data_IF_275592597781
#
_entry.id   IF_275592597781
#
_cell.length_a   1.000
_cell.length_b   1.000
_cell.length_c   1.000
_cell.angle_alpha   90.00
_cell.angle_beta   90.00
_cell.angle_gamma   90.00
#
_symmetry.space_group_name_H-M   'P 1'
#
loop_
_entity.id
_entity.type
_entity.pdbx_description
1 polymer ?
#
# COMPACT_ATOMS: atom_id res chain seq x y z
N UNK A 1 -6.58 5.17 -2.73
CA UNK A 1 -6.37 5.56 -1.47
C UNK A 1 -5.14 6.20 -1.75
N UNK A 2 -4.29 7.15 -0.87
CA UNK A 2 -3.46 8.31 -0.49
C UNK A 2 -3.70 8.61 0.87
N UNK A 3 -2.48 8.41 1.26
CA UNK A 3 -2.30 8.61 2.63
C UNK A 3 -0.98 9.27 2.93
N UNK A 4 -0.67 10.14 4.17
CA UNK A 4 0.11 10.67 4.78
C UNK A 4 1.17 10.33 5.96
N UNK A 5 2.03 10.09 6.31
CA UNK A 5 2.93 9.25 6.89
C UNK A 5 3.30 10.57 8.08
N UNK A 6 2.63 10.10 9.30
CA UNK A 6 2.38 11.51 10.45
C UNK A 6 3.38 10.56 11.39
N UNK A 7 3.79 9.17 11.31
CA UNK A 7 4.39 8.44 12.16
C UNK A 7 4.79 7.41 11.42
N UNK A 8 6.84 7.78 12.35
CA UNK A 8 7.44 6.46 11.61
C UNK A 8 7.77 5.61 12.51
N UNK A 9 7.61 5.59 13.58
CA UNK A 9 8.35 5.22 15.05
C UNK A 9 7.36 4.43 15.90
N UNK A 10 8.26 3.29 15.86
CA UNK A 10 7.12 2.08 16.80
C UNK A 10 6.28 3.25 18.52
N UNK A 11 7.32 3.35 18.74
CA UNK A 11 7.17 4.69 20.15
C UNK A 11 5.52 4.89 20.12
N UNK A 12 4.73 5.67 18.87
CA UNK A 12 3.37 6.07 18.99
C UNK A 12 2.57 4.50 18.14
N UNK A 13 2.69 3.52 18.52
CA UNK A 13 1.76 2.49 17.94
C UNK A 13 1.17 2.20 19.59
N UNK A 14 -0.01 1.87 19.45
CA UNK A 14 -0.84 1.67 20.58
C UNK A 14 -0.28 0.40 20.77
N UNK A 15 -0.90 0.37 22.75
CA UNK A 15 0.07 -1.13 23.39
C UNK A 15 -0.38 -2.01 23.18
N UNK A 16 -1.59 -2.42 22.76
CA UNK A 16 -2.28 -3.52 22.73
C UNK A 16 -2.28 -3.91 21.35
N UNK A 17 -1.63 -3.20 20.23
CA UNK A 17 -1.20 -3.77 18.76
C UNK A 17 0.28 -4.26 19.42
N UNK A 18 1.50 -3.22 20.13
CA UNK A 18 2.60 -3.84 20.10
C UNK A 18 2.71 -5.27 21.05
N UNK A 19 1.66 -5.35 21.93
CA UNK A 19 1.47 -6.82 22.73
C UNK A 19 1.13 -7.49 22.13
N UNK A 20 0.55 -7.43 20.59
CA UNK A 20 0.40 -9.03 19.50
C UNK A 20 1.47 -9.23 19.37
N UNK A 21 1.34 -10.75 18.71
CA UNK A 21 2.71 -11.26 17.97
C UNK A 21 2.55 -10.61 16.51
N UNK A 22 2.83 -9.23 16.61
CA UNK A 22 4.03 -8.66 15.41
C UNK A 22 5.36 -8.24 15.65
N UNK A 23 5.65 -8.21 14.39
CA UNK A 23 7.48 -8.08 14.81
C UNK A 23 7.49 -6.90 15.08
N UNK A 24 6.79 -6.22 15.42
CA UNK A 24 6.99 -4.21 16.01
C UNK A 24 6.99 -4.32 17.51
N UNK A 25 8.07 -3.32 17.95
CA UNK A 25 7.94 -3.00 19.14
C UNK A 25 8.42 -1.36 19.27
N UNK A 26 8.85 -0.87 20.51
CA UNK A 26 8.52 0.83 20.59
C UNK A 26 10.14 1.36 20.00
N UNK A 27 11.22 0.25 19.22
CA UNK A 27 12.06 0.70 19.17
C UNK A 27 12.33 0.62 17.84
N UNK A 28 11.07 0.20 16.89
CA UNK A 28 11.10 0.13 15.46
C UNK A 28 10.90 0.65 14.86
N UNK A 29 11.80 1.07 13.63
CA UNK A 29 11.77 2.52 12.91
C UNK A 29 11.46 1.93 11.78
N UNK A 30 10.63 3.28 11.48
CA UNK A 30 9.54 2.37 9.84
C UNK A 30 10.60 3.12 8.52
N UNK A 31 10.52 2.76 7.79
CA UNK A 31 11.37 2.97 6.19
C UNK A 31 10.51 4.05 5.87
N UNK A 32 9.37 4.96 6.75
CA UNK A 32 8.75 5.81 6.21
C UNK A 32 9.59 7.68 6.11
N UNK A 33 9.34 8.21 5.61
CA UNK A 33 9.01 9.65 5.72
C UNK A 33 7.79 10.34 6.30
N UNK A 34 8.20 11.34 7.44
CA UNK A 34 7.56 11.91 7.59
C UNK A 34 6.74 12.91 6.21
N UNK A 35 5.69 13.31 6.70
CA UNK A 35 5.07 14.40 6.06
C UNK A 35 4.94 13.78 4.65
N UNK A 36 5.25 12.49 4.04
CA UNK A 36 5.55 12.35 2.58
C UNK A 36 4.16 11.32 2.35
N UNK A 37 3.53 11.89 1.52
CA UNK A 37 2.28 10.93 0.90
C UNK A 37 2.74 9.80 0.04
N UNK A 38 2.27 8.70 0.25
CA UNK A 38 2.04 7.13 0.06
C UNK A 38 0.75 7.40 -0.74
N UNK A 39 1.12 6.27 -1.75
CA UNK A 39 0.09 5.49 -2.57
C UNK A 39 -0.33 4.02 -1.67
N UNK A 40 -1.44 3.73 -0.95
CA UNK A 40 -1.86 3.01 -0.59
C UNK A 40 -2.51 1.59 -1.88
N UNK A 41 -1.59 0.15 -2.15
CA UNK A 41 -1.85 -0.64 -2.73
C UNK A 41 -2.82 -1.65 -2.47
N UNK A 42 -2.64 -2.23 -0.96
CA UNK A 42 -3.46 -2.90 -1.05
C UNK A 42 -3.76 -2.83 0.65
N UNK A 43 -5.11 -3.07 0.90
CA UNK A 43 -5.12 -2.77 3.06
C UNK A 43 -5.89 -4.09 3.39
N UNK A 44 -5.40 -4.56 4.42
CA UNK A 44 -5.87 -5.05 5.17
C UNK A 44 -6.27 -5.30 6.59
N UNK A 45 -7.25 -6.32 7.09
CA UNK A 45 -8.13 -6.26 8.54
C UNK A 45 -6.93 -7.91 9.07
N UNK A 46 -6.35 -7.26 10.43
CA UNK A 46 -5.70 -9.02 11.14
C UNK A 46 -5.63 -7.64 12.48
N UNK A 47 -5.88 -8.68 13.21
CA UNK A 47 -5.87 -8.23 14.40
C UNK A 47 -6.40 -7.17 15.26
N UNK A 48 -7.35 -6.69 14.60
CA UNK A 48 -8.43 -5.73 14.89
C UNK A 48 -7.70 -4.04 14.34
N UNK A 49 -6.76 -4.35 13.85
CA UNK A 49 -6.45 -2.91 12.92
C UNK A 49 -6.45 -3.02 11.41
N UNK A 50 -6.44 -1.85 11.05
CA UNK A 50 -6.34 -1.87 9.65
C UNK A 50 -5.07 -1.78 9.32
N UNK A 51 -4.53 -2.02 8.01
CA UNK A 51 -2.87 -2.08 8.15
C UNK A 51 -2.59 -2.05 6.29
N UNK A 52 -1.86 -0.94 6.00
CA UNK A 52 -1.62 -0.46 4.84
C UNK A 52 -0.44 -1.49 4.00
N UNK A 53 -0.69 -1.46 2.59
CA UNK A 53 0.32 -1.83 1.62
C UNK A 53 1.18 -0.88 1.19
N UNK A 54 1.84 -0.14 1.58
CA UNK A 54 2.70 0.71 0.78
C UNK A 54 3.89 0.62 0.04
N UNK A 55 4.68 1.22 -1.06
CA UNK A 55 5.90 1.62 -1.63
C UNK A 55 6.60 2.54 -0.80
N UNK A 56 7.46 1.90 0.07
CA UNK A 56 8.26 2.67 1.43
C UNK A 56 9.37 3.16 0.32
N UNK A 57 10.35 3.78 1.51
CA UNK A 57 12.01 4.02 0.94
C UNK A 57 13.16 2.88 0.68
N UNK A 58 12.68 1.69 1.18
CA UNK A 58 13.29 0.43 0.72
C UNK A 58 13.43 0.89 -1.05
N UNK A 59 11.97 0.72 -1.63
CA UNK A 59 11.92 0.11 -2.80
C UNK A 59 12.59 1.35 -3.62
N UNK A 60 13.05 2.41 -3.65
CA UNK A 60 13.83 3.92 -4.29
C UNK A 60 15.26 3.18 -4.85
N UNK A 61 15.93 2.22 -4.10
CA UNK A 61 17.04 1.49 -4.37
C UNK A 61 17.34 0.41 -5.21
N UNK A 62 16.44 -0.07 -5.63
CA UNK A 62 16.46 -1.78 -6.29
C UNK A 62 15.46 -2.04 -6.91
N UNK A 63 15.55 -2.56 -8.32
CA UNK A 63 14.34 -2.72 -9.41
C UNK A 63 13.91 -4.08 -8.64
N UNK A 64 14.03 -4.88 -7.36
CA UNK A 64 13.04 -5.62 -6.89
C UNK A 64 12.43 -4.86 -5.79
N UNK A 65 10.89 -5.62 -6.50
CA UNK A 65 9.45 -5.23 -6.15
C UNK A 65 9.47 -6.59 -5.43
N UNK A 66 8.17 -6.51 -4.22
CA UNK A 66 8.49 -5.74 -3.11
C UNK A 66 7.83 -6.28 -2.41
N UNK A 67 7.46 -5.24 -1.07
CA UNK A 67 6.59 -5.12 0.34
C UNK A 67 7.32 -6.64 1.43
N UNK A 68 7.77 -6.29 2.24
CA UNK A 68 8.03 -7.55 3.02
C UNK A 68 7.34 -7.16 4.34
N UNK A 69 6.47 -6.07 4.55
CA UNK A 69 5.44 -6.04 5.61
C UNK A 69 4.69 -5.05 5.39
N UNK A 70 3.14 -5.31 5.89
CA UNK A 70 2.18 -4.07 5.87
C UNK A 70 2.18 -3.07 7.01
N UNK A 71 1.96 -2.07 6.62
CA UNK A 71 2.13 -0.82 7.78
C UNK A 71 0.86 -0.57 8.72
N UNK A 72 0.77 -0.32 10.06
CA UNK A 72 -0.39 -0.07 10.32
C UNK A 72 -0.91 1.12 10.49
N UNK A 73 -1.89 1.22 10.14
CA UNK A 73 -2.62 2.59 9.61
C UNK A 73 -2.92 3.63 10.54
N UNK A 74 -2.53 3.50 12.05
CA UNK A 74 -2.31 4.42 12.91
C UNK A 74 -1.30 5.41 12.92
N UNK A 75 -0.53 5.16 11.31
CA UNK A 75 1.07 5.96 11.20
C UNK A 75 0.88 6.85 10.43
N UNK A 76 -0.44 7.16 9.79
CA UNK A 76 -0.86 7.60 8.71
C UNK A 76 -2.04 8.34 9.32
N UNK A 77 -2.45 9.31 8.32
CA UNK A 77 -3.59 10.61 7.65
C UNK A 77 -3.68 10.04 6.87
N UNK A 78 -5.21 9.95 6.16
CA UNK A 78 -6.01 9.58 5.00
C UNK A 78 -6.36 11.04 3.91
N UNK A 79 -5.55 11.22 2.91
CA UNK A 79 -5.37 12.61 2.63
C UNK A 79 -6.02 12.10 0.96
N UNK A 80 -6.55 11.00 0.54
CA UNK A 80 -7.61 10.62 -0.30
C UNK A 80 -8.05 9.41 -0.12
N UNK A 81 -9.51 9.47 0.43
CA UNK A 81 -9.74 8.19 0.76
C UNK A 81 -11.03 7.20 -0.80
N UNK A 82 -10.35 7.72 -1.67
CA UNK A 82 -11.12 7.20 -2.83
C UNK A 82 -10.18 5.89 -2.81
N UNK A 83 -11.28 4.66 -2.70
CA UNK A 83 -10.85 2.84 -3.31
C UNK A 83 -10.33 2.86 -4.70
N UNK A 84 -9.37 2.24 -5.04
CA UNK A 84 -9.13 2.32 -6.60
C UNK A 84 -10.12 1.37 -6.90
N UNK A 85 -10.35 1.34 -8.40
CA UNK A 85 -11.28 0.52 -8.87
C UNK A 85 -10.93 -0.58 -9.19
N UNK A 86 -9.57 -0.97 -9.28
CA UNK A 86 -9.04 -2.03 -9.50
C UNK A 86 -8.79 -3.09 -8.18
N UNK A 87 -9.35 -2.56 -7.03
CA UNK A 87 -9.04 -3.37 -5.61
C UNK A 87 -10.72 -4.49 -5.75
N UNK A 88 -10.72 -5.77 -5.18
CA UNK A 88 -11.34 -6.50 -5.25
C UNK A 88 -11.85 -6.47 -3.63
N UNK A 89 -12.94 -6.85 -2.83
CA UNK A 89 -12.87 -7.55 -1.72
C UNK A 89 -12.66 -9.19 -1.53
N UNK A 90 -12.01 -9.36 -0.68
CA UNK A 90 -12.17 -10.87 0.06
C UNK A 90 -11.93 -10.81 1.97
N UNK A 91 -12.64 -12.08 2.05
CA UNK A 91 -12.47 -12.45 3.27
C UNK A 91 -11.94 -14.43 3.69
N UNK A 92 -10.89 -13.91 4.45
CA UNK A 92 -10.45 -15.71 4.49
C UNK A 92 -10.12 -15.90 5.96
N UNK A 93 -10.30 -17.04 6.30
CA UNK A 93 -10.13 -17.63 8.05
C UNK A 93 -8.73 -18.03 8.26
N UNK A 94 -7.89 -17.12 8.89
CA UNK A 94 -6.66 -17.31 8.78
C UNK A 94 -6.88 -19.05 9.80
N UNK A 95 -5.34 -19.89 9.63
CA UNK A 95 -5.43 -20.85 9.95
C UNK A 95 -5.19 -20.45 10.93
N UNK A 96 -3.96 -19.66 11.75
CA UNK A 96 -3.11 -19.71 13.11
C UNK A 96 -4.23 -18.96 14.40
N UNK A 97 -4.90 -18.20 13.87
CA UNK A 97 -5.48 -17.32 14.89
C UNK A 97 -6.53 -17.64 14.71
N UNK A 98 -7.80 -18.76 13.85
CA UNK A 98 -9.03 -18.86 13.44
C UNK A 98 -9.67 -17.21 13.63
N UNK A 99 -9.13 -16.66 13.01
CA UNK A 99 -9.93 -15.03 12.88
C UNK A 99 -10.36 -15.23 11.43
N UNK A 100 -11.32 -14.18 11.23
CA UNK A 100 -11.71 -13.67 9.88
C UNK A 100 -10.95 -12.57 9.04
N UNK A 101 -9.79 -12.56 8.60
CA UNK A 101 -9.62 -11.66 7.72
C UNK A 101 -10.05 -10.99 6.71
N UNK A 102 -10.07 -9.57 6.62
CA UNK A 102 -10.68 -8.70 5.35
C UNK A 102 -9.30 -8.32 4.42
N UNK A 103 -9.51 -8.93 3.29
CA UNK A 103 -8.50 -7.70 2.49
C UNK A 103 -9.29 -7.16 1.44
N UNK A 104 -8.85 -6.14 0.72
CA UNK A 104 -8.52 -5.27 -0.01
C UNK A 104 -7.72 -4.65 -1.31
N UNK A 105 -7.45 -5.72 -2.23
CA UNK A 105 -6.29 -5.91 -2.97
C UNK A 105 -6.51 -5.78 -4.34
N UNK A 106 -5.89 -6.07 -5.46
CA UNK A 106 -5.81 -6.39 -6.84
C UNK A 106 -6.40 -7.84 -6.70
N UNK A 107 -7.25 -7.99 -7.86
CA UNK A 107 -7.97 -9.55 -8.05
C UNK A 107 -7.41 -10.84 -7.73
N UNK A 108 -5.63 -11.24 -8.60
CA UNK A 108 -5.04 -11.42 -8.17
C UNK A 108 -5.13 -12.45 -7.07
N UNK A 109 -4.56 -11.07 -6.06
CA UNK A 109 -3.95 -11.04 -4.54
C UNK A 109 -5.20 -11.21 -4.20
N UNK A 110 -6.23 -10.58 -4.06
CA UNK A 110 -7.79 -10.94 -3.36
C UNK A 110 -8.23 -11.91 -3.55
N UNK A 111 -7.88 -12.73 -4.43
CA UNK A 111 -8.50 -13.98 -4.52
C UNK A 111 -7.87 -15.42 -3.95
N UNK A 112 -6.06 -15.04 -3.90
CA UNK A 112 -5.22 -16.06 -3.06
C UNK A 112 -4.84 -15.46 -2.18
N UNK A 113 -5.24 -14.79 -1.22
CA UNK A 113 -4.06 -13.31 -0.26
C UNK A 113 -3.05 -14.16 0.16
N UNK A 114 -3.04 -14.87 1.28
CA UNK A 114 -1.81 -15.65 1.52
C UNK A 114 -0.81 -16.17 0.45
N UNK A 115 -1.14 -17.34 -0.67
CA UNK A 115 -0.31 -17.93 -1.50
C UNK A 115 -0.16 -16.79 -2.07
N UNK A 116 -0.49 -15.83 -2.59
CA UNK A 116 -0.04 -14.38 -4.11
C UNK A 116 1.17 -13.81 -2.76
N UNK A 117 0.52 -13.34 -1.70
CA UNK A 117 1.58 -12.40 -0.73
C UNK A 117 2.55 -13.19 -0.53
N UNK A 118 2.64 -14.44 -0.55
CA UNK A 118 3.80 -15.17 0.41
C UNK A 118 4.82 -15.26 -0.98
N UNK A 119 4.69 -15.38 -2.25
CA UNK A 119 5.16 -15.56 -3.75
C UNK A 119 5.99 -14.08 -4.07
N UNK A 120 4.97 -13.11 -3.84
CA UNK A 120 4.97 -11.53 -4.10
C UNK A 120 6.07 -11.28 -3.24
N UNK A 121 6.37 -11.80 -1.59
CA UNK A 121 7.12 -11.51 -1.10
C UNK A 121 8.98 -12.06 -1.51
N UNK A 122 8.72 -13.34 -1.96
CA UNK A 122 9.68 -14.34 -2.51
C UNK A 122 10.18 -13.63 -4.03
N UNK A 123 9.31 -13.53 -4.40
CA UNK A 123 9.61 -12.02 -6.16
C UNK A 123 9.20 -13.29 -7.02
N UNK A 124 8.64 -13.83 -7.28
CA UNK A 124 8.64 -14.82 -8.04
C UNK A 124 7.78 -13.87 -9.19
N UNK A 125 8.22 -13.26 -10.38
CA UNK A 125 8.00 -12.80 -11.44
C UNK A 125 6.67 -12.55 -11.84
N UNK A 126 5.58 -13.54 -11.89
CA UNK A 126 4.49 -13.32 -12.00
C UNK A 126 3.52 -12.65 -11.00
N UNK A 127 3.61 -12.71 -10.20
CA UNK A 127 3.13 -11.88 -8.80
C UNK A 127 3.90 -10.26 -8.94
N UNK A 128 5.14 -10.19 -8.99
CA UNK A 128 5.91 -9.48 -9.55
C UNK A 128 5.19 -8.36 -10.77
N UNK A 129 5.07 -8.87 -11.87
CA UNK A 129 4.38 -8.60 -13.07
C UNK A 129 3.11 -8.11 -13.26
N UNK A 130 2.15 -8.69 -12.65
CA UNK A 130 0.97 -8.01 -11.77
C UNK A 130 0.93 -6.62 -11.40
N UNK A 131 1.42 -7.10 -10.22
CA UNK A 131 1.72 -5.93 -9.18
C UNK A 131 1.95 -4.40 -10.07
N UNK A 132 3.36 -4.38 -11.05
CA UNK A 132 3.95 -3.51 -11.11
C UNK A 132 2.57 -2.91 -12.31
N UNK A 133 1.89 -4.04 -13.25
CA UNK A 133 1.21 -3.17 -13.84
C UNK A 133 -0.11 -2.36 -13.24
N UNK A 134 -0.68 -2.83 -12.36
CA UNK A 134 -1.70 -2.71 -11.57
C UNK A 134 -1.09 -1.37 -10.89
N UNK A 135 0.52 -1.39 -10.32
CA UNK A 135 0.92 0.00 -9.75
C UNK A 135 0.92 1.39 -10.85
N UNK A 136 1.26 1.41 -11.43
CA UNK A 136 0.67 2.31 -13.01
C UNK A 136 -0.54 2.55 -12.99
N UNK A 137 -1.63 1.61 -13.09
CA UNK A 137 -3.00 2.33 -13.53
C UNK A 137 -3.44 2.99 -12.31
N UNK A 138 -2.53 2.28 -10.89
CA UNK A 138 -3.22 3.19 -9.51
C UNK A 138 -2.77 4.17 -9.45
N UNK A 139 -1.48 4.69 -9.87
CA UNK A 139 -0.80 5.85 -10.17
C UNK A 139 -1.34 6.89 -10.82
N UNK A 140 -2.11 5.84 -11.86
CA UNK A 140 -3.27 6.89 -12.90
C UNK A 140 -4.39 7.96 -12.03
N UNK A 141 -5.08 6.75 -11.18
CA UNK A 141 -6.12 6.97 -10.56
C UNK A 141 -5.84 8.25 -9.63
N UNK A 142 -4.78 8.72 -8.92
CA UNK A 142 -3.84 9.07 -7.41
C UNK A 142 -2.84 9.75 -8.85
N UNK A 143 -3.19 10.86 -9.25
CA UNK A 143 -1.72 11.59 -10.00
C UNK A 143 -1.20 12.20 -8.71
N UNK A 144 -0.29 12.90 -8.85
CA UNK A 144 0.52 13.45 -7.59
C UNK A 144 0.00 14.83 -8.21
N UNK A 145 -0.07 15.99 -6.90
CA UNK A 145 -0.61 17.33 -6.95
C UNK A 145 0.39 18.07 -7.91
N UNK A 146 1.59 17.80 -8.40
CA UNK A 146 2.83 18.24 -9.05
C UNK A 146 2.62 17.99 -10.29
N UNK A 147 1.87 16.97 -11.07
CA UNK A 147 1.11 16.26 -11.88
C UNK A 147 0.30 17.04 -12.37
N UNK A 148 -0.68 17.34 -11.77
CA UNK A 148 -2.46 17.39 -12.15
C UNK A 148 -2.22 18.76 -12.09
N UNK A 149 -1.36 19.87 -11.49
CA UNK A 149 -0.62 21.63 -11.69
C UNK A 149 -0.34 21.81 -13.16
N UNK A 150 0.36 21.10 -13.95
CA UNK A 150 1.06 20.64 -14.98
C UNK A 150 0.53 19.85 -16.16
N UNK A 151 -0.06 18.79 -15.96
CA UNK A 151 -0.89 18.07 -17.03
C UNK A 151 -2.15 18.05 -16.58
N UNK A 152 -3.45 17.62 -18.10
CA UNK A 152 -4.38 17.37 -17.31
C UNK A 152 -4.78 16.16 -17.72
N UNK A 153 -4.79 15.02 -17.34
CA UNK A 153 -5.10 13.32 -17.58
C UNK A 153 -6.23 13.54 -18.28
N UNK A 154 -6.39 13.07 -20.06
CA UNK A 154 -7.32 13.13 -20.78
C UNK A 154 -8.36 12.08 -20.80
N UNK A 155 -9.44 11.80 -21.39
CA UNK A 155 -9.56 9.70 -22.18
C UNK A 155 -8.81 9.20 -22.54
N UNK A 156 -8.55 7.99 -21.85
CA UNK A 156 -8.01 6.57 -22.57
C UNK A 156 -6.07 6.77 -22.25
N UNK A 157 -6.26 7.65 -20.54
CA UNK A 157 -4.93 7.59 -19.76
C UNK A 157 -3.89 8.69 -20.71
N UNK A 158 -4.28 9.65 -21.61
CA UNK A 158 -3.42 10.61 -22.25
C UNK A 158 -3.24 11.57 -21.24
N UNK A 159 -1.65 12.00 -21.08
CA UNK A 159 -1.80 13.33 -20.14
C UNK A 159 -1.38 14.43 -20.97
N UNK A 160 -2.54 15.82 -21.20
CA UNK A 160 -2.11 16.82 -22.00
C UNK A 160 -1.32 17.85 -20.92
N UNK A 161 -0.11 18.32 -21.15
CA UNK A 161 0.55 19.44 -20.56
C UNK A 161 0.12 20.65 -20.97
N UNK A 162 -0.78 21.73 -20.39
CA UNK A 162 -1.35 22.73 -21.35
C UNK A 162 -0.41 23.88 -21.00
N UNK A 163 1.06 23.38 -20.53
CA UNK A 163 1.85 24.86 -19.99
C UNK A 163 3.37 23.56 -20.46
N UNK A 164 3.28 23.99 -22.40
CA UNK A 164 4.40 24.07 -23.17
C UNK A 164 5.51 25.07 -22.55
N UNK A 165 6.35 24.88 -21.76
CA UNK A 165 7.27 26.29 -21.91
C UNK A 165 8.19 26.26 -22.90
N UNK A 166 8.28 26.80 -23.76
CA UNK A 166 9.32 26.75 -25.39
C UNK A 166 11.30 26.83 -24.30
#
# INVERSE_FOLDING_TARGET
MKVKCIHNSGKLLPQDLLNKQTIFNVDTEFALKLEKEYLVCAMECFYGYMWYYICDERHDSTDKCPFWNPYPSVLFEIIDGRLSTFWKYNSYVDKESKCTEYIFALPEWAKNSVKFYYRFIEGESPEIDIFKKYKVLMDLEFPDNMITEKATILDNDWLMCPVCID
#
